data_IF_301860870145
#
_entry.id   IF_301860870145
#
_cell.length_a   1.000
_cell.length_b   1.000
_cell.length_c   1.000
_cell.angle_alpha   90.00
_cell.angle_beta   90.00
_cell.angle_gamma   90.00
#
_symmetry.space_group_name_H-M   'P 1'
#
loop_
_entity.id
_entity.type
_entity.pdbx_description
1 polymer ?
#
# COMPACT_ATOMS: atom_id res chain seq x y z
N UNK A 1 1.46 -5.21 -9.98
CA UNK A 1 0.65 -4.74 -10.96
C UNK A 1 0.36 -3.28 -11.36
N UNK A 2 1.06 -2.43 -10.75
CA UNK A 2 0.93 -1.22 -11.26
C UNK A 2 1.46 -0.74 -12.53
N UNK A 3 3.19 -1.37 -12.60
CA UNK A 3 4.19 -0.68 -13.86
C UNK A 3 3.52 -1.78 -15.12
N UNK A 4 2.49 -2.50 -14.56
CA UNK A 4 2.21 -3.49 -15.63
C UNK A 4 0.55 -3.25 -16.17
N UNK A 5 0.67 -1.89 -15.58
CA UNK A 5 -0.77 -0.70 -16.62
C UNK A 5 -1.87 -1.41 -15.62
N UNK A 6 -1.81 -1.93 -14.64
CA UNK A 6 -3.17 -2.14 -13.21
C UNK A 6 -3.41 -1.09 -12.78
N UNK A 7 -4.34 -0.73 -12.72
CA UNK A 7 -4.75 1.07 -11.77
C UNK A 7 -6.08 1.10 -11.05
N UNK A 8 -7.00 -0.48 -11.66
CA UNK A 8 -8.22 -0.39 -9.75
C UNK A 8 -7.45 -1.04 -8.70
N UNK A 9 -8.27 0.14 -8.11
CA UNK A 9 -7.49 0.31 -6.61
C UNK A 9 -7.75 -1.13 -5.52
N UNK A 10 -8.68 -1.11 -5.70
CA UNK A 10 -9.17 -2.47 -5.18
C UNK A 10 -7.86 -4.12 -5.58
N UNK A 11 -7.98 -3.93 -6.99
CA UNK A 11 -7.06 -5.18 -7.44
C UNK A 11 -5.11 -5.10 -6.90
N UNK A 12 -5.24 -3.46 -6.90
CA UNK A 12 -3.85 -3.15 -6.12
C UNK A 12 -3.38 -4.19 -4.49
N UNK A 13 -4.59 -3.59 -3.92
CA UNK A 13 -4.64 -3.35 -2.77
C UNK A 13 -5.15 -5.19 -2.41
N UNK A 14 -5.49 -6.02 -3.20
CA UNK A 14 -5.69 -7.21 -2.93
C UNK A 14 -4.52 -7.99 -3.01
N UNK A 15 -3.54 -7.44 -4.25
CA UNK A 15 -2.23 -8.29 -4.08
C UNK A 15 -1.43 -7.60 -3.57
N UNK A 16 -1.37 -6.71 -2.83
CA UNK A 16 -0.60 -6.21 -1.74
C UNK A 16 -0.71 -7.02 -0.29
N UNK A 17 -2.12 -6.82 0.11
CA UNK A 17 -2.88 -8.28 1.11
C UNK A 17 -2.18 -9.53 1.19
N UNK A 18 -2.10 -10.00 -0.30
CA UNK A 18 -2.17 -11.06 -0.57
C UNK A 18 -0.50 -11.28 -0.16
N UNK A 19 0.06 -10.49 -0.66
CA UNK A 19 1.58 -11.13 -0.08
C UNK A 19 1.88 -10.64 1.23
N UNK A 20 1.28 -9.74 1.78
CA UNK A 20 1.61 -9.36 3.11
C UNK A 20 1.10 -10.89 3.75
N UNK A 21 -0.39 -11.52 3.90
CA UNK A 21 -0.68 -12.58 4.18
C UNK A 21 0.07 -13.74 4.04
N UNK A 22 1.01 -13.20 3.02
CA UNK A 22 2.06 -15.14 3.12
C UNK A 22 3.07 -15.15 4.09
N UNK A 23 3.05 -13.79 4.96
CA UNK A 23 4.20 -14.01 5.78
C UNK A 23 3.58 -14.16 7.20
N UNK A 24 4.03 -15.31 7.75
CA UNK A 24 3.44 -16.03 8.91
C UNK A 24 3.08 -14.69 10.11
N UNK A 25 4.55 -13.96 10.20
CA UNK A 25 4.84 -13.01 11.47
C UNK A 25 4.18 -11.84 11.23
N UNK A 26 3.50 -11.51 10.01
CA UNK A 26 2.81 -10.28 9.99
C UNK A 26 1.72 -10.17 9.82
N UNK A 27 1.27 -9.43 10.59
CA UNK A 27 -0.16 -9.02 11.64
C UNK A 27 -0.52 -7.73 10.82
N UNK A 28 -1.31 -7.55 9.62
CA UNK A 28 -1.81 -6.64 8.93
C UNK A 28 -2.58 -5.76 10.08
N UNK A 29 -2.02 -4.48 10.11
CA UNK A 29 -2.95 -3.36 10.83
C UNK A 29 -3.31 -2.50 10.09
N UNK A 30 -3.03 -1.54 9.06
CA UNK A 30 -3.65 -1.06 7.79
C UNK A 30 -3.13 -1.36 6.77
N UNK A 31 -3.71 -1.46 5.35
CA UNK A 31 -3.18 -0.81 3.76
C UNK A 31 -4.79 -0.11 3.08
N UNK A 32 -3.72 0.95 3.00
CA UNK A 32 -4.55 2.01 2.36
C UNK A 32 -3.72 2.63 1.18
N UNK A 33 -4.80 2.80 0.09
CA UNK A 33 -4.36 3.46 -1.04
C UNK A 33 -4.67 5.23 -1.20
N UNK A 34 -4.20 6.14 -1.28
CA UNK A 34 -4.58 7.19 -1.18
C UNK A 34 -3.88 8.07 -2.35
N UNK A 35 -5.10 9.50 -2.32
CA UNK A 35 -4.41 9.99 -3.57
C UNK A 35 -2.58 11.06 -3.18
N UNK A 36 -2.31 10.91 -4.19
CA UNK A 36 -0.71 11.63 -3.54
C UNK A 36 -0.27 13.10 -3.28
N UNK A 37 -1.37 14.03 -3.91
CA UNK A 37 -1.61 15.26 -3.29
C UNK A 37 -2.30 15.84 -2.34
N UNK A 38 -3.03 15.22 -1.41
CA UNK A 38 -3.70 15.26 -0.46
C UNK A 38 -4.41 14.51 0.66
N UNK A 39 -3.75 13.19 0.26
CA UNK A 39 -3.59 11.78 1.17
C UNK A 39 -5.63 11.38 1.33
N UNK A 40 -6.65 11.77 0.35
CA UNK A 40 -7.44 11.95 0.53
C UNK A 40 -7.66 10.38 -0.40
N UNK A 41 -9.00 9.83 -0.33
CA UNK A 41 -9.54 8.30 -0.60
C UNK A 41 -9.98 8.87 -2.23
N UNK A 42 -9.34 7.50 -2.87
CA UNK A 42 -9.43 7.53 -4.17
C UNK A 42 -10.70 6.53 -4.97
N UNK A 43 -11.51 7.63 -5.66
CA UNK A 43 -12.55 7.36 -5.79
C UNK A 43 -12.95 6.02 -6.86
N UNK A 44 -11.69 5.94 -7.70
CA UNK A 44 -11.77 5.35 -9.34
C UNK A 44 -10.39 5.01 -9.52
N UNK A 45 -9.63 4.41 -10.16
CA UNK A 45 -8.96 3.85 -11.09
C UNK A 45 -7.66 5.24 -11.15
N UNK A 46 -6.85 4.92 -10.42
CA UNK A 46 -5.72 6.03 -10.51
C UNK A 46 -5.21 6.51 -11.65
N UNK A 47 -5.36 7.57 -12.51
CA UNK A 47 -5.40 8.06 -13.32
C UNK A 47 -4.31 8.55 -13.52
N UNK A 48 -3.81 8.39 -15.05
CA UNK A 48 -2.20 8.98 -15.68
C UNK A 48 -2.12 10.19 -14.90
N UNK A 49 -1.21 11.26 -14.03
CA UNK A 49 -1.02 12.06 -13.59
C UNK A 49 -1.48 12.30 -12.17
N UNK A 50 -2.51 11.29 -11.96
CA UNK A 50 -2.67 12.12 -10.13
C UNK A 50 -1.73 11.34 -9.29
N UNK A 51 -1.49 10.16 -9.46
CA UNK A 51 -0.23 9.18 -8.88
C UNK A 51 -1.06 8.81 -7.43
N UNK A 52 -0.47 7.95 -6.91
CA UNK A 52 -0.88 7.47 -5.31
C UNK A 52 -0.09 7.48 -4.53
N UNK A 53 -0.47 7.22 -3.32
CA UNK A 53 0.62 6.47 -2.06
C UNK A 53 0.14 5.38 -1.58
N UNK A 54 0.60 4.13 -1.49
CA UNK A 54 0.37 3.09 -1.06
C UNK A 54 1.01 3.61 0.27
N UNK A 55 -0.08 2.69 1.61
CA UNK A 55 0.65 3.02 2.52
C UNK A 55 0.40 1.83 3.23
N UNK A 56 0.79 1.45 4.14
CA UNK A 56 0.81 0.10 5.21
C UNK A 56 2.00 0.57 6.51
N UNK A 57 0.93 -0.54 7.47
CA UNK A 57 1.23 -0.58 9.09
C UNK A 57 1.01 -2.18 9.08
N UNK A 58 1.92 -2.53 9.91
CA UNK A 58 1.72 -4.05 10.03
C UNK A 58 2.37 -4.48 11.35
N UNK A 59 2.14 -5.37 12.20
CA UNK A 59 2.87 -5.88 13.36
C UNK A 59 3.21 -7.32 12.93
N UNK A 60 4.65 -6.95 13.59
CA UNK A 60 5.45 -8.17 13.23
C UNK A 60 5.83 -9.25 14.48
N UNK A 61 5.49 -10.38 14.55
CA UNK A 61 5.93 -10.76 15.99
C UNK A 61 4.46 -10.49 17.39
N UNK A 62 3.63 -10.48 16.18
CA UNK A 62 2.38 -9.67 17.37
C UNK A 62 1.82 -10.94 18.68
N UNK A 63 2.06 -11.98 18.77
CA UNK A 63 2.22 -13.09 20.06
C UNK A 63 3.53 -12.76 20.82
N UNK A 64 4.36 -12.37 20.61
CA UNK A 64 5.60 -12.11 21.23
C UNK A 64 5.71 -10.85 22.04
N UNK A 65 6.69 -10.64 23.20
CA UNK A 65 6.80 -9.40 24.19
C UNK A 65 7.94 -8.87 23.23
N UNK A 66 8.18 -9.08 22.12
CA UNK A 66 9.29 -8.02 20.92
C UNK A 66 8.13 -7.78 20.16
N UNK A 67 6.84 -7.37 20.12
CA UNK A 67 5.95 -7.45 19.35
C UNK A 67 6.66 -5.85 18.57
N UNK A 68 6.51 -5.98 16.93
CA UNK A 68 7.22 -4.62 16.46
C UNK A 68 5.92 -4.15 15.11
N UNK A 69 5.50 -2.97 15.40
CA UNK A 69 4.84 -2.73 14.48
C UNK A 69 5.89 -1.26 13.50
N UNK A 70 6.01 -1.72 12.67
CA UNK A 70 6.36 -1.34 10.98
C UNK A 70 5.32 -0.52 10.45
N UNK A 71 5.87 0.56 10.02
CA UNK A 71 5.26 1.68 9.32
C UNK A 71 5.96 1.58 7.83
N UNK A 72 5.25 1.83 6.53
CA UNK A 72 5.85 2.03 5.42
C UNK A 72 5.35 2.63 4.04
N UNK A 73 5.30 3.59 3.47
CA UNK A 73 4.48 3.80 2.09
C UNK A 73 5.37 4.08 0.82
N UNK A 74 4.93 4.16 -0.24
CA UNK A 74 5.87 3.95 -1.45
C UNK A 74 4.63 4.60 -2.43
N UNK A 75 5.31 5.81 -3.25
CA UNK A 75 4.53 6.63 -4.46
C UNK A 75 4.26 5.72 -5.28
N UNK A 76 2.88 5.56 -5.90
CA UNK A 76 2.63 4.82 -7.23
C UNK A 76 2.82 6.09 -8.48
N UNK A 77 2.83 6.04 -9.40
CA UNK A 77 3.11 7.23 -10.68
C UNK A 77 3.76 8.53 -10.62
N UNK A 78 4.42 8.30 -9.74
CA UNK A 78 5.51 9.59 -9.14
C UNK A 78 6.65 9.24 -10.34
N UNK A 79 6.99 9.42 -11.71
CA UNK A 79 8.51 9.69 -12.23
C UNK A 79 8.94 10.66 -11.35
N UNK A 80 10.48 10.22 -10.69
CA UNK A 80 11.23 11.89 -9.97
C UNK A 80 11.07 12.87 -10.87
N UNK A 81 11.13 14.01 -10.05
CA UNK A 81 11.76 14.93 -10.86
C UNK A 81 13.25 14.28 -11.17
N UNK A 82 13.77 14.75 -12.55
CA UNK A 82 15.25 14.60 -13.17
C UNK A 82 16.28 15.56 -12.59
#
# INVERSE_FOLDING_TARGET
AFDAGERAVEKLLAEARAELAAEPLCALDYLELRRASDLGPVDAPILNGDGGRLLVAAVFDADSECATRLIDNMALGASEPA
#
